data_IF_227251339698
#
_entry.id   IF_227251339698
#
_cell.length_a   1.000
_cell.length_b   1.000
_cell.length_c   1.000
_cell.angle_alpha   90.00
_cell.angle_beta   90.00
_cell.angle_gamma   90.00
#
_symmetry.space_group_name_H-M   'P 1'
#
loop_
_entity.id
_entity.type
_entity.pdbx_description
1 polymer ?
#
# COMPACT_ATOMS: atom_id res chain seq x y z
N UNK A 1 -8.80 17.46 26.72
CA UNK A 1 -9.01 18.51 25.16
C UNK A 1 -8.49 16.91 24.44
N UNK A 2 -8.92 17.34 22.91
CA UNK A 2 -8.67 15.66 22.02
C UNK A 2 -7.96 16.36 21.05
N UNK A 3 -6.27 16.35 20.76
CA UNK A 3 -5.66 16.69 20.25
C UNK A 3 -6.07 15.55 18.95
N UNK A 4 -6.45 16.55 17.92
CA UNK A 4 -6.83 16.04 16.64
C UNK A 4 -5.46 16.15 16.02
N UNK A 5 -4.93 14.70 15.87
CA UNK A 5 -3.89 14.79 14.91
C UNK A 5 -4.11 14.46 13.36
N UNK A 6 -5.01 15.25 12.84
CA UNK A 6 -4.65 15.77 11.49
C UNK A 6 -3.65 14.77 10.68
N UNK A 7 -3.95 13.29 10.48
CA UNK A 7 -2.54 12.74 9.60
C UNK A 7 -3.10 12.93 8.18
N UNK A 8 -2.19 13.39 7.39
CA UNK A 8 -2.49 13.96 6.11
C UNK A 8 -1.58 12.71 5.50
N UNK A 9 -2.87 11.63 4.75
CA UNK A 9 -2.05 10.37 3.77
C UNK A 9 -1.70 10.80 2.17
N UNK A 10 -0.58 10.82 2.16
CA UNK A 10 0.08 10.61 0.89
C UNK A 10 0.26 9.57 0.32
N UNK A 11 -0.38 9.55 -0.92
CA UNK A 11 -0.44 8.51 -1.81
C UNK A 11 0.42 8.34 -3.24
N UNK A 12 1.49 7.45 -3.10
CA UNK A 12 2.41 7.43 -4.17
C UNK A 12 1.94 6.42 -4.76
N UNK A 13 1.77 6.31 -6.23
CA UNK A 13 1.15 5.10 -6.94
C UNK A 13 2.12 5.11 -8.41
N UNK A 14 2.70 4.28 -8.60
CA UNK A 14 3.53 3.68 -9.38
C UNK A 14 2.65 3.23 -10.89
N UNK A 15 2.49 4.20 -12.43
CA UNK A 15 1.46 3.72 -13.36
C UNK A 15 1.99 2.44 -13.56
N UNK A 16 0.97 1.42 -13.46
CA UNK A 16 1.73 0.21 -14.61
C UNK A 16 1.04 0.15 -15.92
N UNK A 17 1.88 0.82 -16.78
CA UNK A 17 1.62 1.17 -18.41
C UNK A 17 2.10 -0.24 -18.68
N UNK A 18 2.24 -1.67 -18.71
CA UNK A 18 2.87 -2.92 -19.26
C UNK A 18 1.58 -2.96 -20.29
N UNK A 19 0.42 -3.02 -20.26
CA UNK A 19 -0.67 -2.87 -21.34
C UNK A 19 -1.23 -1.86 -22.08
N UNK A 20 -0.26 -0.96 -21.74
CA UNK A 20 -1.00 0.23 -23.01
C UNK A 20 -1.76 1.17 -22.17
N UNK A 21 -2.49 0.56 -21.03
CA UNK A 21 -3.77 0.98 -20.36
C UNK A 21 -3.08 2.75 -18.86
N UNK A 22 -2.10 2.81 -19.24
CA UNK A 22 -1.91 3.80 -18.04
C UNK A 22 -2.57 5.25 -18.28
N UNK A 23 -2.91 5.73 -19.07
CA UNK A 23 -3.77 6.83 -18.95
C UNK A 23 -5.81 6.31 -18.47
N UNK A 24 -5.80 5.55 -18.95
CA UNK A 24 -7.73 4.38 -18.48
C UNK A 24 -7.37 4.37 -16.97
N UNK A 25 -5.89 3.88 -16.49
CA UNK A 25 -5.73 3.49 -15.19
C UNK A 25 -5.58 4.79 -14.43
N UNK A 26 -4.96 5.97 -14.91
CA UNK A 26 -5.24 6.98 -13.72
C UNK A 26 -6.07 7.65 -13.65
N UNK A 27 -7.19 7.99 -14.35
CA UNK A 27 -8.56 8.18 -14.27
C UNK A 27 -9.23 7.11 -13.17
N UNK A 28 -8.94 6.24 -13.85
CA UNK A 28 -9.63 5.36 -12.87
C UNK A 28 -9.10 5.05 -10.70
N UNK A 29 -7.88 5.10 -11.00
CA UNK A 29 -7.41 5.84 -9.65
C UNK A 29 -7.99 7.34 -8.81
N UNK A 30 -7.89 7.69 -9.86
CA UNK A 30 -8.53 9.40 -9.36
C UNK A 30 -9.89 8.94 -9.05
N UNK A 31 -10.68 8.69 -10.02
CA UNK A 31 -12.09 8.12 -9.11
C UNK A 31 -12.40 7.36 -7.82
N UNK A 32 -11.01 6.26 -7.74
CA UNK A 32 -11.08 5.40 -6.23
C UNK A 32 -11.08 6.62 -5.35
N UNK A 33 -10.15 7.21 -5.77
CA UNK A 33 -9.36 8.56 -4.79
C UNK A 33 -10.74 9.01 -4.11
N UNK A 34 -11.33 9.63 -4.91
CA UNK A 34 -12.87 10.67 -4.33
C UNK A 34 -14.05 9.48 -3.51
N UNK A 35 -13.90 7.99 -4.06
CA UNK A 35 -14.53 7.40 -3.45
C UNK A 35 -14.22 7.13 -1.70
N UNK A 36 -12.95 7.28 -2.17
CA UNK A 36 -12.29 6.92 -0.30
C UNK A 36 -11.90 8.35 0.18
N UNK A 37 -12.63 9.99 -0.32
CA UNK A 37 -12.14 11.12 0.07
C UNK A 37 -10.69 11.29 -0.16
N UNK A 38 -9.90 10.60 -0.80
CA UNK A 38 -8.32 11.32 -0.65
C UNK A 38 -8.46 12.55 -1.74
N UNK A 39 -7.91 13.50 -1.47
CA UNK A 39 -7.69 14.76 -2.08
C UNK A 39 -6.71 14.48 -3.34
N UNK A 40 -7.09 14.89 -4.37
CA UNK A 40 -5.97 14.57 -5.49
C UNK A 40 -4.31 15.48 -5.50
N UNK A 41 -4.30 16.72 -4.47
CA UNK A 41 -3.54 17.19 -3.54
C UNK A 41 -2.54 16.00 -3.01
N UNK A 42 -3.18 15.05 -2.61
CA UNK A 42 -2.29 14.08 -1.78
C UNK A 42 -1.78 12.88 -2.76
N UNK A 43 -2.65 12.82 -3.73
CA UNK A 43 -2.02 11.77 -5.18
C UNK A 43 -1.24 11.81 -5.95
N UNK A 44 0.04 11.48 -5.87
CA UNK A 44 1.11 11.55 -6.78
C UNK A 44 1.11 9.94 -7.54
N UNK A 45 1.00 10.10 -8.87
CA UNK A 45 1.14 9.10 -9.99
C UNK A 45 2.45 9.44 -10.31
N UNK A 46 3.12 8.19 -10.51
CA UNK A 46 4.41 8.16 -11.10
C UNK A 46 4.69 6.97 -12.13
N UNK A 47 4.67 8.39 -13.75
CA UNK A 47 4.76 7.51 -14.66
C UNK A 47 5.93 7.57 -14.97
N UNK A 48 6.88 6.32 -15.14
CA UNK A 48 8.55 6.15 -15.18
C UNK A 48 9.02 4.98 -16.04
N UNK A 49 9.91 5.33 -17.05
CA UNK A 49 9.73 4.11 -18.41
C UNK A 49 10.89 3.42 -17.57
N UNK A 50 11.64 3.21 -16.35
CA UNK A 50 12.04 2.18 -15.62
C UNK A 50 11.40 1.40 -14.29
N UNK A 51 10.18 1.94 -14.46
CA UNK A 51 8.99 1.23 -13.05
C UNK A 51 7.63 0.54 -13.76
N UNK A 52 7.65 0.21 -14.64
CA UNK A 52 6.52 -0.29 -15.58
C UNK A 52 5.89 -1.62 -14.61
N UNK A 53 5.03 -1.52 -14.53
CA UNK A 53 4.22 -2.98 -13.74
C UNK A 53 4.54 -4.30 -14.68
N UNK A 54 4.38 -5.67 -13.93
CA UNK A 54 4.74 -6.77 -15.27
C UNK A 54 5.52 -7.58 -14.18
N UNK A 55 4.95 -9.20 -14.37
CA UNK A 55 6.45 -9.98 -14.25
C UNK A 55 7.48 -10.29 -14.42
N UNK A 56 8.30 -9.89 -13.90
CA UNK A 56 10.02 -9.79 -14.85
C UNK A 56 10.26 -8.56 -14.86
N UNK A 57 9.46 -7.21 -14.53
CA UNK A 57 10.24 -6.26 -14.13
C UNK A 57 10.97 -5.66 -13.08
N UNK A 58 12.01 -5.80 -12.95
CA UNK A 58 13.08 -5.42 -11.73
C UNK A 58 13.40 -4.16 -11.29
N UNK A 59 12.61 -3.37 -10.75
CA UNK A 59 12.71 -2.02 -10.20
C UNK A 59 13.97 -1.59 -9.97
N UNK A 60 14.97 -0.73 -10.19
CA UNK A 60 15.78 -0.11 -9.08
C UNK A 60 15.03 0.53 -7.80
N UNK A 61 16.24 -0.50 -7.23
CA UNK A 61 16.04 -0.30 -5.59
C UNK A 61 16.64 1.52 -5.44
N UNK A 62 17.66 1.65 -6.13
CA UNK A 62 18.64 3.19 -6.04
C UNK A 62 17.44 4.18 -6.56
N UNK A 63 16.64 3.91 -7.61
CA UNK A 63 16.00 5.07 -8.42
C UNK A 63 15.01 5.19 -6.81
N UNK A 64 13.77 3.86 -6.77
CA UNK A 64 13.21 3.93 -5.81
C UNK A 64 13.68 4.81 -4.58
N UNK A 65 14.84 4.72 -4.26
CA UNK A 65 15.06 5.41 -3.01
C UNK A 65 15.25 7.28 -3.33
N UNK A 66 15.93 7.47 -4.56
CA UNK A 66 15.81 8.70 -4.73
C UNK A 66 14.43 9.39 -5.25
N UNK A 67 13.42 8.88 -5.47
CA UNK A 67 12.05 9.13 -5.58
C UNK A 67 11.45 9.45 -4.10
N UNK A 68 11.73 8.12 -3.17
CA UNK A 68 10.97 8.06 -2.08
C UNK A 68 12.19 9.59 -1.02
N UNK A 69 13.19 9.54 -1.14
CA UNK A 69 13.64 10.75 -0.92
C UNK A 69 13.43 12.16 -0.73
N UNK A 70 13.14 12.26 -2.23
CA UNK A 70 12.40 13.40 -2.95
C UNK A 70 11.39 14.36 -2.54
N UNK A 71 10.33 12.64 -2.32
CA UNK A 71 9.07 13.04 -1.78
C UNK A 71 8.69 13.06 -0.56
N UNK A 72 9.32 12.42 0.16
CA UNK A 72 9.33 12.52 1.90
C UNK A 72 9.92 14.12 2.09
N UNK A 73 10.65 14.51 1.50
CA UNK A 73 11.38 16.07 1.72
C UNK A 73 10.51 16.94 1.13
N UNK A 74 9.71 16.66 0.03
CA UNK A 74 9.00 17.99 -0.61
C UNK A 74 7.36 18.03 0.51
N UNK A 75 7.00 17.16 0.87
CA UNK A 75 5.95 16.75 1.71
C UNK A 75 5.93 15.98 3.18
N UNK A 76 7.26 16.61 3.30
CA UNK A 76 7.42 16.51 5.34
C UNK A 76 7.15 15.09 5.79
N UNK A 77 7.08 14.29 5.20
CA UNK A 77 7.23 13.01 5.18
C UNK A 77 7.42 12.24 6.28
N UNK A 78 6.74 12.07 7.63
CA UNK A 78 7.29 11.11 9.14
C UNK A 78 6.86 10.04 9.37
N UNK A 79 6.04 9.45 8.32
CA UNK A 79 5.63 8.16 8.23
C UNK A 79 5.20 7.58 7.17
N UNK A 80 5.25 6.18 6.68
CA UNK A 80 5.77 5.71 5.48
C UNK A 80 5.01 4.13 5.85
N UNK A 81 3.90 3.62 4.87
CA UNK A 81 3.45 2.29 4.89
C UNK A 81 3.83 1.79 3.32
N UNK A 82 3.99 0.14 3.39
CA UNK A 82 4.78 -0.11 2.60
C UNK A 82 4.49 -1.33 2.32
N UNK A 83 4.93 -2.81 1.54
CA UNK A 83 4.76 -3.69 1.48
C UNK A 83 6.27 -4.73 2.28
N UNK A 84 5.75 -5.57 2.66
CA UNK A 84 6.47 -6.44 3.30
C UNK A 84 7.30 -7.51 2.24
N UNK A 85 8.46 -7.76 2.66
CA UNK A 85 9.41 -8.80 1.89
C UNK A 85 8.78 -9.65 0.79
N UNK A 86 7.39 -9.85 0.94
CA UNK A 86 6.93 -11.28 0.10
C UNK A 86 6.00 -10.20 -0.68
N UNK A 87 5.35 -9.16 -0.55
CA UNK A 87 4.52 -8.11 -1.83
C UNK A 87 3.22 -8.67 -2.02
N UNK A 88 2.46 -9.62 -0.16
CA UNK A 88 0.91 -10.00 -0.32
C UNK A 88 0.69 -11.07 -0.92
N UNK A 89 0.69 -10.87 -2.23
CA UNK A 89 0.56 -12.39 -3.63
C UNK A 89 2.32 -12.54 -4.27
N UNK A 90 3.05 -12.02 -3.82
CA UNK A 90 4.16 -12.36 -4.46
C UNK A 90 5.00 -11.50 -5.26
N UNK A 91 4.32 -10.53 -5.44
CA UNK A 91 4.61 -9.13 -6.92
C UNK A 91 5.74 -8.93 -6.45
N UNK A 92 6.95 -8.85 -7.76
CA UNK A 92 8.22 -8.43 -7.90
C UNK A 92 7.91 -6.93 -7.69
N UNK A 93 7.47 -6.17 -8.07
CA UNK A 93 7.03 -4.60 -7.96
C UNK A 93 7.05 -4.00 -6.63
N UNK A 94 5.96 -5.09 -5.72
CA UNK A 94 5.79 -4.61 -4.10
C UNK A 94 7.21 -5.09 -3.76
N UNK A 95 7.61 -6.09 -3.97
CA UNK A 95 8.75 -6.44 -3.41
C UNK A 95 10.06 -5.15 -3.30
N UNK A 96 10.39 -4.67 -4.95
CA UNK A 96 11.24 -3.93 -4.97
C UNK A 96 10.73 -2.81 -4.55
N UNK A 97 9.47 -1.94 -4.40
CA UNK A 97 9.28 -0.78 -3.43
C UNK A 97 9.45 -1.12 -2.08
N UNK A 98 9.55 -2.49 -1.77
CA UNK A 98 10.02 -2.68 -0.05
C UNK A 98 11.28 -2.15 0.41
N UNK A 99 11.90 -2.74 -0.55
CA UNK A 99 13.43 -2.82 -0.61
C UNK A 99 14.00 -1.93 -1.12
N UNK A 100 13.26 -0.83 -1.82
CA UNK A 100 13.53 0.78 -1.66
C UNK A 100 13.90 1.18 -0.51
N UNK A 101 12.60 1.12 0.13
CA UNK A 101 11.81 1.65 1.51
C UNK A 101 13.28 0.86 2.48
N UNK A 102 13.70 0.61 2.80
CA UNK A 102 14.43 -0.23 3.32
C UNK A 102 15.66 0.21 3.08
N UNK A 103 16.00 0.44 1.99
CA UNK A 103 17.31 1.09 1.47
C UNK A 103 17.12 2.29 1.71
N UNK A 104 16.19 3.28 1.90
CA UNK A 104 16.29 5.11 2.19
C UNK A 104 16.05 4.58 4.11
N UNK A 105 15.53 4.25 4.48
CA UNK A 105 15.83 3.90 6.09
C UNK A 105 17.14 3.79 6.17
N UNK A 106 18.04 2.74 5.83
CA UNK A 106 19.27 2.75 5.85
C UNK A 106 20.31 3.78 5.43
N UNK A 107 19.90 4.59 4.56
CA UNK A 107 20.69 6.00 3.53
C UNK A 107 20.26 7.23 4.81
N UNK A 108 19.38 7.24 5.12
CA UNK A 108 18.54 8.14 6.09
C UNK A 108 18.34 8.25 7.75
N UNK A 109 18.96 6.49 8.40
CA UNK A 109 19.07 6.26 9.51
C UNK A 109 19.11 7.60 10.43
N UNK A 110 19.51 9.20 10.39
CA UNK A 110 19.55 9.67 10.99
C UNK A 110 18.29 10.99 11.07
N UNK A 111 17.67 10.70 9.90
CA UNK A 111 15.93 11.26 10.11
C UNK A 111 15.03 10.56 10.78
N UNK A 112 14.24 11.26 11.61
CA UNK A 112 13.02 10.66 12.89
C UNK A 112 12.19 10.46 11.88
N UNK A 113 11.73 9.21 10.90
CA UNK A 113 11.25 8.59 9.68
C UNK A 113 10.47 7.14 10.40
N UNK A 114 9.61 6.83 10.69
CA UNK A 114 9.25 5.68 10.87
C UNK A 114 8.70 4.82 9.62
N UNK A 115 9.06 3.41 9.20
CA UNK A 115 7.99 2.96 8.08
C UNK A 115 7.15 1.93 8.81
N UNK A 116 6.22 1.50 8.15
CA UNK A 116 5.63 0.13 8.53
C UNK A 116 5.51 -0.51 7.35
N UNK A 117 5.21 -2.19 7.30
CA UNK A 117 5.04 -2.91 6.06
C UNK A 117 4.00 -3.22 6.56
N UNK A 118 3.22 -3.65 5.24
CA UNK A 118 2.10 -4.90 5.25
C UNK A 118 2.19 -6.23 5.52
N UNK A 119 1.76 -6.71 6.38
CA UNK A 119 1.99 -8.68 6.28
C UNK A 119 1.36 -8.75 5.40
N UNK A 120 2.40 -9.69 5.04
CA UNK A 120 1.66 -10.89 3.76
C UNK A 120 0.80 -12.09 4.70
N UNK A 121 -0.64 -12.20 4.38
CA UNK A 121 -0.61 -13.09 5.07
C UNK A 121 -0.75 -14.46 4.15
N UNK A 122 -0.74 -15.71 4.94
CA UNK A 122 -1.03 -16.96 4.06
C UNK A 122 -1.70 -17.07 3.53
N UNK A 123 -2.78 -18.11 2.94
CA UNK A 123 -3.86 -18.25 2.01
C UNK A 123 -4.77 -18.14 2.91
N UNK A 124 -4.50 -19.20 3.88
CA UNK A 124 -5.80 -19.57 4.16
C UNK A 124 -6.44 -18.02 4.92
N UNK A 125 -5.97 -17.83 6.44
CA UNK A 125 -5.33 -15.96 6.91
C UNK A 125 -5.98 -15.12 5.25
N UNK A 126 -5.66 -14.97 4.25
CA UNK A 126 -5.86 -14.11 3.19
C UNK A 126 -7.47 -13.96 2.96
N UNK A 127 -8.03 -15.50 2.87
CA UNK A 127 -9.82 -15.12 2.39
C UNK A 127 -10.44 -15.54 3.51
N UNK A 128 -10.12 -15.15 4.71
CA UNK A 128 -10.88 -15.81 5.92
C UNK A 128 -11.71 -14.27 5.98
N UNK A 129 -11.54 -13.64 5.29
CA UNK A 129 -12.22 -11.98 5.22
C UNK A 129 -12.56 -11.73 6.51
N UNK A 130 -13.78 -11.01 7.05
CA UNK A 130 -14.10 -10.01 8.41
C UNK A 130 -13.68 -11.61 9.37
N UNK A 131 -13.96 -12.56 9.43
CA UNK A 131 -12.96 -13.58 10.21
C UNK A 131 -11.49 -13.32 11.16
N UNK A 132 -10.32 -12.76 10.11
CA UNK A 132 -9.11 -12.66 10.15
C UNK A 132 -9.31 -11.31 11.22
N UNK A 133 -10.33 -10.31 11.64
CA UNK A 133 -9.91 -9.23 12.46
C UNK A 133 -9.69 -9.66 13.98
N UNK A 134 -10.98 -10.94 14.46
CA UNK A 134 -10.27 -11.82 16.05
C UNK A 134 -9.15 -12.76 15.37
N UNK A 135 -8.99 -13.35 14.42
CA UNK A 135 -7.39 -13.38 14.35
C UNK A 135 -6.03 -13.05 14.61
N UNK A 136 -6.17 -11.86 13.72
CA UNK A 136 -5.16 -10.67 14.02
C UNK A 136 -5.06 -9.69 15.51
N UNK A 137 -6.56 -9.55 16.35
CA UNK A 137 -6.48 -9.05 17.55
C UNK A 137 -5.93 -10.22 18.26
N UNK A 138 -6.07 -11.51 18.35
CA UNK A 138 -5.25 -12.58 19.10
C UNK A 138 -3.48 -12.93 18.83
N UNK A 139 -3.20 -12.43 17.46
CA UNK A 139 -1.79 -12.57 17.00
C UNK A 139 -1.44 -11.11 17.72
N UNK A 140 -1.69 -10.28 17.77
CA UNK A 140 -1.06 -8.93 18.23
C UNK A 140 -1.00 -9.23 19.88
N UNK A 141 -1.59 -9.48 20.56
CA UNK A 141 -1.87 -9.92 21.80
C UNK A 141 -0.33 -10.82 21.92
N UNK A 142 0.10 -11.59 21.23
CA UNK A 142 1.43 -12.24 20.95
C UNK A 142 2.42 -11.60 20.95
N UNK A 143 2.28 -10.87 19.85
CA UNK A 143 3.30 -9.90 19.66
C UNK A 143 2.82 -8.53 19.66
N UNK A 144 3.29 -7.86 20.65
CA UNK A 144 2.90 -6.30 20.85
C UNK A 144 3.33 -5.54 20.17
N UNK A 145 4.59 -5.59 19.28
CA UNK A 145 5.09 -5.07 18.72
C UNK A 145 4.09 -4.37 16.99
N UNK A 146 2.95 -5.73 16.61
CA UNK A 146 2.35 -5.76 16.02
C UNK A 146 1.17 -4.52 15.94
N UNK A 147 0.86 -3.59 14.78
CA UNK A 147 -0.57 -2.89 14.61
C UNK A 147 -1.42 -3.23 13.95
N UNK A 148 -2.72 -3.39 14.18
CA UNK A 148 -3.36 -3.46 13.51
C UNK A 148 -4.30 -2.52 13.11
N UNK A 149 -4.43 -2.86 11.70
CA UNK A 149 -5.56 -1.42 11.43
C UNK A 149 -7.41 -2.14 10.78
N UNK A 150 -8.30 -1.82 11.53
CA UNK A 150 -9.19 -2.64 11.25
C UNK A 150 -10.12 -1.67 10.08
N UNK A 151 -10.19 -1.76 9.31
CA UNK A 151 -11.01 -0.97 8.14
C UNK A 151 -12.82 -1.08 8.47
N UNK A 152 -13.26 0.56 9.16
CA UNK A 152 -14.38 0.17 9.60
C UNK A 152 -15.73 0.49 7.91
N UNK A 153 -15.40 0.75 7.17
CA UNK A 153 -15.84 0.83 5.58
C UNK A 153 -15.56 0.18 4.63
N UNK A 154 -15.51 -1.12 4.78
CA UNK A 154 -15.21 -2.81 3.86
C UNK A 154 -15.92 -2.22 2.05
N UNK A 155 -17.60 -1.79 2.57
CA UNK A 155 -17.80 -1.78 1.46
C UNK A 155 -17.47 -0.47 0.47
N UNK A 156 -16.75 0.56 1.41
CA UNK A 156 -15.50 1.40 0.63
C UNK A 156 -15.45 1.30 0.11
N UNK A 157 -14.02 0.06 0.08
CA UNK A 157 -13.06 -0.72 -0.43
C UNK A 157 -13.76 -0.92 -1.60
N UNK A 158 -14.75 -1.62 -2.05
CA UNK A 158 -15.40 -2.55 -2.82
C UNK A 158 -15.50 -1.32 -3.84
N UNK A 159 -16.28 -0.55 -3.57
CA UNK A 159 -16.85 1.17 -4.00
C UNK A 159 -15.35 1.56 -4.90
N UNK A 160 -14.72 1.99 -3.97
CA UNK A 160 -12.86 2.25 -4.32
C UNK A 160 -12.74 1.30 -5.44
N UNK A 161 -12.51 0.36 -5.57
CA UNK A 161 -11.95 -0.90 -6.95
C UNK A 161 -12.95 -1.10 -7.97
N UNK A 162 -14.37 -1.13 -7.87
CA UNK A 162 -15.06 -0.64 -8.54
C UNK A 162 -15.02 0.13 -9.42
N UNK A 163 -14.51 1.65 -9.15
CA UNK A 163 -14.05 2.74 -10.60
C UNK A 163 -13.16 2.23 -10.85
N UNK A 164 -12.02 0.94 -10.98
CA UNK A 164 -11.15 0.55 -11.88
C UNK A 164 -11.88 -0.21 -13.00
N UNK A 165 -12.22 -0.01 -13.59
CA UNK A 165 -13.46 -0.61 -14.37
C UNK A 165 -12.35 -1.66 -15.21
N UNK A 166 -11.65 -0.91 -16.20
CA UNK A 166 -10.31 -1.76 -16.79
C UNK A 166 -10.04 -2.89 -16.12
N UNK A 167 -10.32 -3.28 -14.59
CA UNK A 167 -9.48 -3.75 -14.01
C UNK A 167 -10.72 -5.25 -12.71
N UNK A 168 -11.77 -4.44 -13.20
CA UNK A 168 -13.02 -5.03 -12.33
C UNK A 168 -13.71 -6.46 -12.91
N UNK A 169 -13.05 -7.15 -12.87
CA UNK A 169 -13.27 -8.63 -13.61
C UNK A 169 -13.45 -9.78 -12.24
N UNK A 170 -13.88 -11.00 -12.56
CA UNK A 170 -14.43 -11.64 -11.44
C UNK A 170 -13.69 -12.33 -10.12
N UNK A 171 -12.43 -12.54 -10.43
CA UNK A 171 -11.96 -13.17 -9.75
C UNK A 171 -11.50 -11.87 -8.48
N UNK A 172 -11.38 -10.76 -9.02
CA UNK A 172 -11.07 -9.67 -8.23
C UNK A 172 -12.35 -8.86 -7.54
N UNK A 173 -13.32 -9.25 -8.11
CA UNK A 173 -14.76 -8.99 -7.44
C UNK A 173 -14.62 -9.86 -6.16
N UNK A 174 -14.28 -11.61 -5.64
CA UNK A 174 -14.19 -12.25 -5.39
C UNK A 174 -13.15 -11.64 -4.38
N UNK A 175 -11.78 -11.42 -4.52
CA UNK A 175 -10.38 -11.40 -3.91
C UNK A 175 -11.09 -10.25 -2.75
N UNK A 176 -11.70 -8.67 -3.44
CA UNK A 176 -11.57 -7.79 -2.45
C UNK A 176 -13.01 -7.76 -1.52
N UNK A 177 -14.11 -8.80 -1.72
CA UNK A 177 -15.25 -9.79 -0.95
C UNK A 177 -14.79 -10.11 0.32
N UNK A 178 -13.45 -11.12 -0.28
CA UNK A 178 -13.13 -12.55 1.24
C UNK A 178 -12.10 -12.37 1.50
N UNK A 179 -11.44 -11.29 0.88
CA UNK A 179 -9.66 -11.12 1.79
C UNK A 179 -9.64 -10.29 2.95
N UNK A 180 -8.84 -10.60 3.59
CA UNK A 180 -8.68 -10.32 4.83
C UNK A 180 -8.63 -8.40 5.19
N UNK A 181 -7.67 -8.45 3.60
CA UNK A 181 -7.26 -7.21 3.73
C UNK A 181 -8.46 -6.17 3.47
N UNK A 182 -9.02 -6.55 3.00
CA UNK A 182 -10.30 -5.37 2.94
C UNK A 182 -10.82 -4.83 4.31
N UNK A 183 -10.61 -6.00 5.68
CA UNK A 183 -11.12 -5.90 6.88
C UNK A 183 -10.06 -5.59 7.69
N UNK A 184 -9.28 -5.88 7.65
CA UNK A 184 -8.20 -5.96 8.72
C UNK A 184 -6.54 -5.71 8.10
N UNK A 185 -5.49 -5.01 8.41
CA UNK A 185 -4.53 -4.95 7.71
C UNK A 185 -3.40 -4.74 9.33
N UNK A 186 -2.55 -5.62 9.11
CA UNK A 186 -1.77 -6.04 10.50
C UNK A 186 -0.38 -5.26 9.48
N UNK A 187 0.17 -4.30 10.61
CA UNK A 187 1.32 -3.94 10.21
C UNK A 187 2.12 -4.11 11.20
N UNK A 188 3.83 -4.26 10.30
CA UNK A 188 4.76 -4.55 11.45
C UNK A 188 5.65 -2.94 11.22
N UNK A 189 7.10 -3.05 12.35
CA UNK A 189 7.86 -1.72 11.92
C UNK A 189 8.67 -2.33 10.99
N UNK A 190 9.51 -1.38 10.27
CA UNK A 190 11.00 -1.50 9.54
C UNK A 190 11.70 -1.18 10.45
N UNK A 191 12.56 -2.22 10.58
CA UNK A 191 13.81 -1.83 11.40
C UNK A 191 14.70 -1.77 10.50
N UNK A 192 15.98 -1.00 9.73
CA UNK A 192 16.42 -1.23 8.79
C UNK A 192 17.61 -1.51 9.24
#
# INVERSE_FOLDING_TARGET
>A
MPTIFTYYAYLLFVLGNGDGMGSIRNNELQRACAVLKVPLQQLKILDHPNLQDGFGQVWSHDLLTEIIEEEVTNHDIHTMITFDNYGVSGHCNHRDVHRGVLKFLQTNSGRNIKAWELVSLNIFRKYCGPVDIWLSILSARKHPSKVIIINKQPRKSYEAMAQHLSQWVWFRKLFVSFSSYTYTNTLNRISP
#
